data_IF_655437331625
#
_entry.id   IF_655437331625
#
_cell.length_a   1.000
_cell.length_b   1.000
_cell.length_c   1.000
_cell.angle_alpha   90.00
_cell.angle_beta   90.00
_cell.angle_gamma   90.00
#
_symmetry.space_group_name_H-M   'P 1'
#
loop_
_entity.id
_entity.type
_entity.pdbx_description
1 polymer ?
#
# COMPACT_ATOMS: atom_id res chain seq x y z
N UNK A 1 7.97 73.99 -29.96
CA UNK A 1 7.55 73.55 -29.79
C UNK A 1 8.37 72.87 -29.76
N UNK A 2 8.10 72.01 -29.77
CA UNK A 2 7.65 71.64 -29.16
C UNK A 2 8.01 70.19 -28.89
N UNK A 3 8.21 69.83 -28.93
CA UNK A 3 8.15 69.04 -28.99
C UNK A 3 8.49 68.47 -28.52
N UNK A 4 8.48 67.57 -27.90
CA UNK A 4 7.91 66.81 -27.82
C UNK A 4 8.48 65.48 -27.78
N UNK A 5 8.85 65.32 -27.20
CA UNK A 5 8.96 64.65 -26.71
C UNK A 5 9.06 63.37 -26.54
N UNK A 6 9.01 63.22 -26.65
CA UNK A 6 8.89 62.02 -25.96
C UNK A 6 9.56 61.69 -25.63
N UNK A 7 9.71 60.81 -25.37
CA UNK A 7 9.22 59.70 -25.42
C UNK A 7 9.84 58.57 -24.61
N UNK A 8 9.68 58.62 -24.66
CA UNK A 8 9.46 57.62 -24.04
C UNK A 8 9.90 56.93 -23.82
N UNK A 9 9.72 56.12 -23.63
CA UNK A 9 10.16 55.84 -23.36
C UNK A 9 10.18 54.61 -22.81
N UNK A 10 10.16 54.02 -22.44
CA UNK A 10 10.06 53.23 -22.31
C UNK A 10 10.43 52.29 -22.08
N UNK A 11 10.73 52.03 -22.48
CA UNK A 11 9.86 50.81 -21.66
C UNK A 11 10.72 49.81 -21.08
N UNK A 12 11.21 49.53 -21.08
CA UNK A 12 10.85 48.67 -20.51
C UNK A 12 11.35 47.61 -20.47
N UNK A 13 10.79 47.11 -20.02
CA UNK A 13 10.55 46.50 -20.58
C UNK A 13 10.88 45.41 -19.28
N UNK A 14 10.92 44.82 -19.52
CA UNK A 14 11.27 44.18 -19.22
C UNK A 14 11.24 43.00 -18.33
N UNK A 15 10.91 42.40 -18.34
CA UNK A 15 11.22 42.09 -17.65
C UNK A 15 11.68 40.92 -17.83
N UNK A 16 11.97 40.12 -17.86
CA UNK A 16 11.67 39.75 -17.36
C UNK A 16 12.02 38.39 -16.86
N UNK A 17 11.97 38.31 -16.73
CA UNK A 17 11.85 37.02 -16.52
C UNK A 17 12.31 36.26 -16.10
N UNK A 18 12.51 35.84 -15.71
CA UNK A 18 12.49 35.54 -15.34
C UNK A 18 12.09 34.30 -15.66
N UNK A 19 12.08 34.02 -15.68
CA UNK A 19 11.88 33.23 -15.16
C UNK A 19 12.64 31.91 -15.02
N UNK A 20 12.53 31.65 -15.42
CA UNK A 20 13.55 30.38 -15.61
C UNK A 20 13.57 29.86 -14.41
N UNK A 21 13.88 30.57 -14.49
CA UNK A 21 13.72 29.42 -13.04
C UNK A 21 12.64 28.82 -12.47
N UNK A 22 12.33 28.85 -12.82
CA UNK A 22 11.18 28.00 -12.34
C UNK A 22 11.19 26.89 -12.51
N UNK A 23 11.54 27.21 -13.41
CA UNK A 23 11.86 25.61 -13.88
C UNK A 23 11.93 24.63 -13.35
N UNK A 24 12.76 24.76 -13.08
CA UNK A 24 13.51 23.78 -12.23
C UNK A 24 13.20 23.54 -11.00
N UNK A 25 12.89 23.94 -11.17
CA UNK A 25 12.62 22.82 -9.95
C UNK A 25 11.23 22.15 -9.93
N UNK A 26 10.70 22.15 -11.09
CA UNK A 26 9.63 21.72 -10.96
C UNK A 26 9.39 19.97 -10.86
N UNK A 27 8.69 19.69 -9.92
CA UNK A 27 9.23 18.36 -10.11
C UNK A 27 7.80 18.25 -10.62
N UNK A 28 8.38 17.11 -11.01
CA UNK A 28 7.11 16.45 -11.23
C UNK A 28 6.16 16.39 -10.70
N UNK A 29 5.14 16.47 -11.26
CA UNK A 29 4.27 16.71 -10.27
C UNK A 29 4.18 15.48 -9.54
N UNK A 30 4.20 15.01 -8.59
CA UNK A 30 3.78 13.61 -8.19
C UNK A 30 2.58 14.25 -7.09
N UNK A 31 1.27 13.36 -7.83
CA UNK A 31 0.42 13.88 -6.75
C UNK A 31 -0.03 13.39 -5.97
N UNK A 32 0.32 14.75 -4.67
CA UNK A 32 0.09 13.85 -3.24
C UNK A 32 -1.00 14.45 -3.24
N UNK A 33 -1.83 12.68 -3.03
CA UNK A 33 -2.82 12.72 -2.43
C UNK A 33 -2.95 13.12 -1.02
N UNK A 34 -4.12 14.49 -0.87
CA UNK A 34 -4.26 14.47 0.84
C UNK A 34 -4.47 13.14 1.51
N UNK A 35 -3.88 12.55 2.35
CA UNK A 35 -4.70 11.84 3.39
C UNK A 35 -5.13 12.19 4.55
N UNK A 36 -6.13 11.08 4.80
CA UNK A 36 -7.07 11.68 6.44
C UNK A 36 -6.26 10.97 7.10
N UNK A 37 -5.64 11.64 7.99
CA UNK A 37 -4.17 10.60 8.68
C UNK A 37 -4.95 9.72 10.53
N UNK A 38 -6.32 10.51 10.32
CA UNK A 38 -6.75 9.90 11.70
C UNK A 38 -7.57 8.48 11.16
N UNK A 39 -8.03 8.68 10.08
CA UNK A 39 -8.60 7.32 9.52
C UNK A 39 -7.57 6.19 8.83
N UNK A 40 -6.74 6.93 8.53
CA UNK A 40 -5.31 5.65 8.32
C UNK A 40 -4.75 5.40 10.03
N UNK A 41 -4.54 6.44 10.72
CA UNK A 41 -4.47 5.76 12.01
C UNK A 41 -5.56 4.66 12.52
N UNK A 42 -6.55 4.69 11.99
CA UNK A 42 -7.69 3.49 12.53
C UNK A 42 -7.35 1.99 12.02
N UNK A 43 -6.45 2.10 11.14
CA UNK A 43 -6.50 0.40 10.12
C UNK A 43 -5.03 -0.30 10.89
N UNK A 44 -5.32 -0.88 10.75
CA UNK A 44 -4.40 -2.02 11.28
C UNK A 44 -2.48 -2.14 10.41
N UNK A 45 -1.68 -1.99 11.60
CA UNK A 45 -0.44 -2.08 10.90
C UNK A 45 0.15 -3.42 10.92
N UNK A 46 0.73 -3.54 9.38
CA UNK A 46 1.26 -4.48 9.02
C UNK A 46 1.92 -5.60 9.88
N UNK A 47 3.33 -4.94 10.60
CA UNK A 47 4.07 -5.41 11.46
C UNK A 47 3.39 -6.19 13.00
N UNK A 48 1.96 -5.96 13.13
CA UNK A 48 1.30 -5.87 13.68
C UNK A 48 0.26 -7.60 13.44
N UNK A 49 0.46 -7.38 12.46
CA UNK A 49 -0.66 -8.48 11.90
C UNK A 49 0.19 -9.53 11.72
N UNK A 50 1.53 -9.90 11.47
CA UNK A 50 2.66 -11.12 10.60
C UNK A 50 2.81 -11.30 12.01
N UNK A 51 2.35 -12.73 11.71
CA UNK A 51 2.47 -13.63 12.93
C UNK A 51 1.23 -14.16 13.96
N UNK A 52 0.34 -13.09 13.47
CA UNK A 52 -0.60 -13.75 14.21
C UNK A 52 -1.29 -15.04 13.41
N UNK A 53 -2.31 -15.25 14.52
CA UNK A 53 -2.92 -16.74 13.87
C UNK A 53 -4.33 -16.15 13.14
N UNK A 54 -4.69 -17.15 12.39
CA UNK A 54 -6.08 -16.84 11.37
C UNK A 54 -6.68 -18.07 11.92
N UNK A 55 -8.51 -17.63 12.06
CA UNK A 55 -9.21 -18.68 12.44
C UNK A 55 -10.23 -18.48 11.35
N UNK A 56 -11.12 -20.01 11.37
CA UNK A 56 -12.05 -19.66 10.50
C UNK A 56 -13.58 -19.51 11.11
N UNK A 57 -14.64 -19.34 10.23
CA UNK A 57 -16.31 -18.99 10.82
C UNK A 57 -16.02 -19.79 12.43
N UNK A 58 -15.32 -21.45 12.46
CA UNK A 58 -15.70 -21.82 13.72
C UNK A 58 -14.99 -21.81 15.16
N UNK A 59 -13.91 -20.71 14.64
CA UNK A 59 -12.87 -20.38 15.65
C UNK A 59 -11.93 -21.48 15.40
N UNK A 60 -11.96 -22.09 15.10
CA UNK A 60 -10.50 -23.09 14.60
C UNK A 60 -9.38 -22.30 13.93
N UNK A 61 -8.60 -22.19 14.27
CA UNK A 61 -6.98 -21.79 14.11
C UNK A 61 -6.59 -22.91 12.86
N UNK A 62 -6.80 -22.05 11.19
CA UNK A 62 -6.70 -22.44 10.39
C UNK A 62 -4.87 -22.39 9.92
N UNK A 63 -3.88 -21.19 10.41
CA UNK A 63 -3.27 -20.63 10.14
C UNK A 63 -2.31 -19.85 10.72
N UNK A 64 -1.32 -18.83 10.08
CA UNK A 64 -0.61 -18.32 10.61
C UNK A 64 -0.20 -16.77 9.36
N UNK A 65 -0.46 -15.76 9.84
CA UNK A 65 0.20 -14.93 8.84
C UNK A 65 1.68 -14.81 9.00
N UNK A 66 1.98 -15.02 7.78
CA UNK A 66 3.18 -15.50 7.14
C UNK A 66 4.13 -13.92 7.02
N UNK A 67 3.35 -13.24 5.96
CA UNK A 67 3.96 -11.80 5.63
C UNK A 67 2.96 -11.43 5.14
N UNK A 68 2.85 -10.30 4.33
CA UNK A 68 2.17 -9.55 3.82
C UNK A 68 2.62 -8.97 2.61
N UNK A 69 2.17 -9.51 1.23
CA UNK A 69 2.99 -9.18 0.12
C UNK A 69 2.27 -7.91 -0.51
N UNK A 70 2.92 -6.96 -1.15
CA UNK A 70 2.33 -6.04 -1.80
C UNK A 70 2.65 -6.16 -3.33
N UNK A 71 1.66 -6.45 -4.44
CA UNK A 71 2.63 -6.76 -5.96
C UNK A 71 3.03 -5.72 -6.48
N UNK A 72 4.25 -5.55 -7.04
CA UNK A 72 4.66 -4.41 -8.24
C UNK A 72 3.83 -3.20 -8.42
N UNK A 73 2.74 -3.64 -8.88
CA UNK A 73 1.41 -2.81 -9.82
C UNK A 73 1.13 -1.65 -8.28
N UNK A 74 1.58 -2.64 -7.35
CA UNK A 74 0.84 -1.77 -6.36
C UNK A 74 -0.92 -1.79 -5.99
N UNK A 75 -1.20 -2.81 -6.22
CA UNK A 75 -2.87 -2.64 -6.68
C UNK A 75 -3.53 -3.11 -5.30
N UNK A 76 -3.27 -4.39 -4.81
CA UNK A 76 -3.91 -4.96 -3.77
C UNK A 76 -2.98 -5.89 -3.11
N UNK A 77 -2.86 -5.41 -1.65
CA UNK A 77 -2.03 -6.31 -0.46
C UNK A 77 -2.71 -8.15 -0.63
N UNK A 78 -1.66 -8.79 -0.62
CA UNK A 78 -2.14 -9.84 -0.30
C UNK A 78 -1.50 -10.49 0.70
N UNK A 79 -1.90 -11.87 1.34
CA UNK A 79 -1.33 -12.37 3.11
C UNK A 79 -1.17 -13.85 2.65
N UNK A 80 0.30 -13.84 3.10
CA UNK A 80 0.75 -15.24 2.72
C UNK A 80 0.53 -16.41 4.14
N UNK A 81 0.12 -17.18 4.10
CA UNK A 81 -0.67 -17.92 5.26
C UNK A 81 0.40 -18.94 5.33
N UNK A 82 1.02 -19.67 6.81
CA UNK A 82 1.73 -20.56 7.37
C UNK A 82 0.42 -21.85 7.37
N UNK A 83 0.23 -22.89 6.93
CA UNK A 83 -0.82 -23.49 7.24
C UNK A 83 -0.50 -25.13 7.72
N UNK A 84 -1.18 -25.89 9.18
CA UNK A 84 -0.48 -26.91 9.22
C UNK A 84 0.79 -26.91 9.88
N UNK A 85 1.43 -27.67 9.57
CA UNK A 85 3.10 -28.42 9.85
C UNK A 85 2.49 -28.72 11.42
N UNK A 86 3.26 -29.75 12.19
CA UNK A 86 3.06 -29.87 13.11
C UNK A 86 4.34 -29.65 13.52
N UNK A 87 5.47 -29.16 14.07
CA UNK A 87 6.56 -28.77 14.59
C UNK A 87 7.27 -28.10 13.45
N UNK A 88 6.51 -27.31 12.65
CA UNK A 88 7.09 -26.94 11.39
C UNK A 88 7.61 -28.13 10.43
N UNK A 89 6.74 -29.29 10.15
CA UNK A 89 6.91 -29.86 9.56
C UNK A 89 6.03 -29.80 8.53
N UNK A 90 6.02 -30.06 7.25
CA UNK A 90 4.80 -29.80 6.25
C UNK A 90 3.84 -28.80 6.42
N UNK A 91 5.17 -27.62 6.87
CA UNK A 91 4.31 -26.27 6.52
C UNK A 91 3.97 -26.32 4.89
N UNK A 92 2.51 -25.67 4.34
CA UNK A 92 2.40 -24.97 3.66
C UNK A 92 1.75 -23.70 3.39
N UNK A 93 2.63 -22.94 2.48
CA UNK A 93 2.25 -21.72 2.51
C UNK A 93 1.25 -21.56 1.21
N UNK A 94 0.04 -20.67 1.54
CA UNK A 94 -0.26 -20.39 0.36
C UNK A 94 -0.73 -18.82 0.50
N UNK A 95 -1.32 -18.29 -0.37
CA UNK A 95 -1.46 -16.78 -0.42
C UNK A 95 -3.12 -16.51 -0.84
N UNK A 96 -3.93 -15.80 -0.03
CA UNK A 96 -5.03 -15.35 0.10
C UNK A 96 -5.22 -13.99 0.00
N UNK A 97 -6.73 -13.18 0.02
CA UNK A 97 -5.91 -12.08 -0.72
C UNK A 97 -6.46 -11.15 0.52
N UNK A 98 -6.05 -9.98 0.88
CA UNK A 98 -6.06 -9.60 2.51
C UNK A 98 -7.05 -8.81 2.01
N UNK A 99 -8.19 -8.47 1.53
CA UNK A 99 -9.66 -8.16 2.05
C UNK A 99 -10.41 -9.70 1.56
N UNK A 100 -10.09 -10.52 1.93
CA UNK A 100 -10.77 -11.75 2.18
C UNK A 100 -10.71 -12.16 3.48
N UNK A 101 -10.30 -11.21 4.17
CA UNK A 101 -10.25 -11.33 6.12
C UNK A 101 -10.72 -10.53 6.55
N UNK A 102 -11.60 -11.11 7.64
CA UNK A 102 -12.27 -10.44 8.45
C UNK A 102 -10.99 -9.88 9.95
N UNK A 103 -11.27 -8.74 10.18
CA UNK A 103 -10.71 -8.31 11.19
C UNK A 103 -11.28 -7.92 12.86
N UNK A 104 -11.43 -8.75 13.35
CA UNK A 104 -12.66 -8.24 14.73
C UNK A 104 -11.57 -8.27 15.48
N UNK A 105 -11.90 -7.34 16.61
CA UNK A 105 -11.12 -7.36 17.51
C UNK A 105 -9.71 -7.60 17.36
N UNK A 106 -9.21 -8.39 18.31
CA UNK A 106 -7.77 -9.10 18.28
C UNK A 106 -8.42 -10.29 17.29
N UNK A 107 -9.20 -11.05 16.85
CA UNK A 107 -9.05 -11.90 16.12
C UNK A 107 -9.34 -11.51 14.12
N UNK A 108 -8.35 -12.13 13.37
CA UNK A 108 -7.99 -12.41 12.32
C UNK A 108 -9.29 -13.40 11.94
N UNK A 109 -10.22 -13.36 10.87
CA UNK A 109 -10.87 -14.53 10.66
C UNK A 109 -10.81 -14.59 9.45
N UNK A 110 -10.78 -15.86 8.25
CA UNK A 110 -10.51 -15.98 6.75
C UNK A 110 -12.09 -16.96 6.57
N UNK A 111 -13.40 -16.41 6.57
CA UNK A 111 -14.67 -16.53 6.06
C UNK A 111 -14.79 -17.62 5.54
N UNK A 112 -15.43 -19.26 5.59
CA UNK A 112 -15.32 -19.98 4.67
C UNK A 112 -14.08 -20.62 4.93
N UNK A 113 -13.11 -20.53 5.43
CA UNK A 113 -11.35 -21.43 5.16
C UNK A 113 -11.98 -22.34 5.98
N UNK A 114 -10.81 -23.71 5.45
CA UNK A 114 -10.85 -24.72 6.34
C UNK A 114 -9.24 -25.23 6.30
N UNK A 115 -9.13 -25.52 6.97
CA UNK A 115 -7.22 -25.99 6.73
C UNK A 115 -7.56 -26.99 5.35
N UNK A 116 -8.25 -28.08 4.82
CA UNK A 116 -8.28 -28.81 3.74
C UNK A 116 -8.44 -28.14 2.71
N UNK A 117 -9.35 -27.16 2.90
CA UNK A 117 -9.57 -26.08 1.58
C UNK A 117 -8.13 -25.12 1.25
N UNK A 118 -7.90 -25.02 2.49
CA UNK A 118 -6.16 -24.26 1.79
C UNK A 118 -4.86 -24.65 1.57
N UNK A 119 -5.25 -26.36 2.26
CA UNK A 119 -3.94 -27.00 1.93
C UNK A 119 -4.11 -27.33 0.07
N UNK A 120 -5.36 -26.99 -0.46
CA UNK A 120 -5.40 -27.86 -1.58
C UNK A 120 -5.04 -26.21 -2.71
N UNK A 121 -4.74 -25.07 -2.13
CA UNK A 121 -4.30 -23.95 -2.97
C UNK A 121 -2.89 -24.37 -3.35
N UNK A 122 -2.31 -23.77 -4.67
CA UNK A 122 -1.04 -23.90 -5.08
C UNK A 122 -0.37 -23.78 -3.87
N UNK A 123 0.98 -24.02 -3.64
CA UNK A 123 1.74 -23.85 -2.74
C UNK A 123 2.78 -22.81 -2.82
N UNK A 124 2.80 -22.01 -2.33
CA UNK A 124 4.03 -20.17 -2.22
C UNK A 124 5.05 -20.50 -1.72
N UNK A 125 5.97 -19.85 -2.58
CA UNK A 125 7.38 -19.68 -2.19
C UNK A 125 7.72 -18.15 -2.24
N UNK A 126 8.46 -17.82 -1.99
CA UNK A 126 8.49 -16.02 -2.06
C UNK A 126 9.84 -16.40 -3.13
N UNK A 127 9.57 -15.21 -4.25
CA UNK A 127 10.73 -14.96 -4.98
C UNK A 127 12.35 -14.23 -4.58
N UNK A 128 13.43 -14.72 -5.06
CA UNK A 128 14.75 -14.43 -4.32
C UNK A 128 14.67 -12.97 -4.82
#
# INVERSE_FOLDING_TARGET
MKKTMMFVSAMMGVAVLSGPAGAQGVPQSVDIVKVDVQKVAAGYRASKIIGNSVLNDAQETIGKIDDLLVTRDGKEPYVVLSIGGFLGMGTHMVVVRYDGLKFDDNKIVLPGGTKDGLKMLPAFEYSK
#
